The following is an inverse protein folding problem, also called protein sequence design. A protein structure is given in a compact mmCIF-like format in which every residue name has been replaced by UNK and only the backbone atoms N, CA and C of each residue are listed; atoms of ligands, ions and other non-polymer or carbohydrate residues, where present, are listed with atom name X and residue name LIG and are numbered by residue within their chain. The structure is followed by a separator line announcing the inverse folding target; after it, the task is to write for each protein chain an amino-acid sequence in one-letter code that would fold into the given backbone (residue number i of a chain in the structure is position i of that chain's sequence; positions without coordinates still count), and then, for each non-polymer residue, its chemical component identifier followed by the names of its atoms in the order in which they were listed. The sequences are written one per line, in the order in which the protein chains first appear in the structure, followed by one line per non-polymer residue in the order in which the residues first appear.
data_IF_846230103606
#
_entry.id   IF_846230103606
#
_cell.length_a   1.000
_cell.length_b   1.000
_cell.length_c   1.000
_cell.angle_alpha   90.00
_cell.angle_beta   90.00
_cell.angle_gamma   90.00
#
_symmetry.space_group_name_H-M   'P 1'
#
loop_
_entity.id
_entity.type
_entity.pdbx_description
1 polymer ?
#
# COMPACT_ATOMS: atom_id res chain seq x y z
N UNK A 1 8.71 -13.91 11.72
CA UNK A 1 7.98 -12.51 12.06
C UNK A 1 6.77 -12.40 10.61
N UNK A 2 5.93 -12.38 10.92
CA UNK A 2 4.81 -12.02 10.09
C UNK A 2 4.99 -10.75 9.66
N UNK A 3 4.98 -10.49 8.44
CA UNK A 3 4.61 -9.00 7.31
C UNK A 3 3.09 -8.72 7.34
N UNK A 4 3.01 -7.33 7.34
CA UNK A 4 1.62 -6.72 6.91
C UNK A 4 1.66 -5.88 5.76
N UNK A 5 1.45 -6.71 4.79
CA UNK A 5 1.46 -6.43 3.32
C UNK A 5 -0.13 -5.60 3.06
N UNK A 6 0.10 -4.89 2.91
CA UNK A 6 -1.74 -4.02 1.63
C UNK A 6 -1.19 -3.83 0.37
N UNK A 7 -1.94 -4.21 -0.49
CA UNK A 7 -2.62 -3.98 -1.59
C UNK A 7 -3.57 -3.06 -1.98
N UNK A 8 -3.01 -2.00 -2.54
CA UNK A 8 -3.66 -0.56 -2.38
C UNK A 8 -4.44 -0.42 -3.97
N UNK A 9 -5.59 -0.24 -4.16
CA UNK A 9 -6.20 0.07 -5.50
C UNK A 9 -6.81 -1.46 -6.31
N UNK A 10 -6.16 -2.15 -5.86
CA UNK A 10 -6.79 -3.99 -6.66
C UNK A 10 -8.46 -3.72 -6.43
N UNK A 11 -9.29 -2.73 -7.14
CA UNK A 11 -10.70 -3.03 -7.62
C UNK A 11 -11.23 -4.07 -8.02
N UNK A 12 -10.32 -5.09 -8.62
CA UNK A 12 -10.51 -6.24 -9.61
C UNK A 12 -10.48 -7.36 -8.27
N UNK A 13 -9.99 -7.18 -7.51
CA UNK A 13 -9.71 -8.65 -5.91
C UNK A 13 -9.06 -9.30 -7.03
N UNK A 14 -7.67 -9.39 -7.65
CA UNK A 14 -7.13 -10.51 -8.39
C UNK A 14 -5.57 -10.16 -8.25
N UNK A 15 -5.47 -9.27 -7.47
CA UNK A 15 -4.19 -9.54 -7.00
C UNK A 15 -3.24 -11.01 -6.56
N UNK A 16 -4.21 -11.33 -5.64
CA UNK A 16 -3.18 -12.62 -4.62
C UNK A 16 -3.74 -13.70 -6.12
N UNK A 17 -4.44 -13.82 -6.95
CA UNK A 17 -4.55 -14.52 -8.17
C UNK A 17 -3.34 -14.38 -9.42
N UNK A 18 -2.93 -13.53 -8.89
CA UNK A 18 -1.81 -13.06 -10.38
C UNK A 18 -0.48 -13.42 -9.70
N UNK A 19 -0.18 -13.77 -8.07
CA UNK A 19 1.01 -14.30 -7.60
C UNK A 19 1.20 -14.89 -6.64
N UNK A 20 2.28 -15.79 -6.36
CA UNK A 20 2.27 -16.64 -5.08
C UNK A 20 2.70 -15.75 -4.30
N UNK A 21 1.67 -14.90 -2.84
CA UNK A 21 1.89 -14.40 -2.03
C UNK A 21 2.95 -15.33 -0.91
N UNK A 22 3.79 -14.50 0.05
CA UNK A 22 4.13 -15.41 1.22
C UNK A 22 3.20 -15.93 1.82
N UNK A 23 3.09 -17.27 2.48
CA UNK A 23 2.32 -18.15 3.36
C UNK A 23 2.90 -17.20 4.75
N UNK A 24 1.69 -17.17 5.87
CA UNK A 24 2.05 -16.65 6.87
C UNK A 24 2.46 -15.17 6.76
N UNK A 25 2.31 -14.32 6.31
CA UNK A 25 2.20 -13.18 6.36
C UNK A 25 0.75 -12.23 5.98
N UNK A 26 0.10 -11.68 6.25
CA UNK A 26 -1.16 -10.88 6.38
C UNK A 26 -0.97 -9.79 5.35
N UNK A 27 -1.91 -10.56 3.92
CA UNK A 27 -2.20 -9.73 2.51
C UNK A 27 -3.73 -8.94 2.93
N UNK A 28 -3.78 -8.04 2.99
CA UNK A 28 -4.39 -6.95 3.17
C UNK A 28 -5.16 -5.73 2.00
N UNK A 29 -5.79 -6.39 0.67
CA UNK A 29 -6.35 -5.69 -0.43
C UNK A 29 -7.07 -4.19 0.30
N UNK A 30 -7.03 -3.59 0.22
CA UNK A 30 -7.35 -2.07 0.19
C UNK A 30 -7.47 -1.37 -1.05
N UNK A 31 -9.04 -1.17 -1.51
CA UNK A 31 -9.66 -0.55 -2.52
C UNK A 31 -9.92 1.14 -1.49
N UNK A 32 -9.73 1.79 -1.66
CA UNK A 32 -9.45 3.11 -1.08
C UNK A 32 -10.11 3.96 -2.36
N UNK A 33 -11.11 4.22 -2.66
CA UNK A 33 -12.18 5.70 -2.88
C UNK A 33 -12.09 6.12 -2.37
N UNK A 34 -10.50 7.13 -2.28
CA UNK A 34 -10.13 8.67 -1.53
C UNK A 34 -10.77 8.65 -0.46
N UNK A 35 -10.87 8.11 1.00
CA UNK A 35 -11.23 8.54 1.89
C UNK A 35 -10.05 10.09 2.40
N UNK A 36 -10.85 10.94 3.39
CA UNK A 36 -10.07 12.22 3.90
C UNK A 36 -8.58 11.55 4.57
N UNK A 37 -7.51 12.58 4.44
CA UNK A 37 -6.37 11.91 4.70
C UNK A 37 -5.97 11.41 6.15
N UNK A 38 -6.57 11.49 6.81
CA UNK A 38 -6.21 11.42 7.74
C UNK A 38 -7.14 9.97 8.30
N UNK A 39 -8.15 9.19 7.71
CA UNK A 39 -8.61 7.84 7.28
C UNK A 39 -7.10 7.03 6.58
N UNK A 40 -6.61 7.59 5.38
CA UNK A 40 -5.92 6.87 5.02
C UNK A 40 -4.67 6.76 5.67
N UNK A 41 -4.23 7.22 6.46
CA UNK A 41 -2.96 7.44 7.55
C UNK A 41 -3.49 6.12 9.13
N UNK A 42 -4.59 6.21 9.11
CA UNK A 42 -5.02 5.56 10.01
C UNK A 42 -5.27 4.05 9.40
N UNK A 43 -5.62 4.01 7.99
CA UNK A 43 -5.45 2.30 7.27
C UNK A 43 -4.03 1.87 6.80
N UNK A 44 -3.35 2.51 6.72
CA UNK A 44 -2.36 1.47 6.32
C UNK A 44 -1.05 2.05 7.47
N UNK A 45 -0.96 2.61 8.83
CA UNK A 45 -0.70 2.45 9.54
C UNK A 45 -0.01 1.06 10.61
N UNK A 46 -0.93 0.11 9.95
CA UNK A 46 -0.28 -1.45 10.61
C UNK A 46 1.10 -2.05 9.51
N UNK A 47 0.47 -1.41 8.32
CA UNK A 47 1.35 -2.19 7.03
C UNK A 47 3.01 -1.79 7.44
N UNK A 48 3.72 -3.35 6.68
CA UNK A 48 5.04 -3.09 6.75
C UNK A 48 5.41 -2.57 5.15
N UNK A 49 4.78 -3.25 3.95
CA UNK A 49 4.57 -3.12 2.42
C UNK A 49 3.54 -2.54 2.43
N UNK A 50 3.82 -1.52 1.13
CA UNK A 50 2.61 -1.13 0.68
C UNK A 50 2.69 -1.15 -0.81
N UNK A 51 1.76 -2.07 -1.49
CA UNK A 51 1.68 -2.36 -3.03
C UNK A 51 1.02 -1.53 -3.56
N UNK A 52 1.42 -0.29 -4.93
CA UNK A 52 0.33 0.71 -4.92
C UNK A 52 0.65 0.55 -6.77
N UNK A 53 -0.52 0.84 -6.77
CA UNK A 53 -1.19 0.85 -8.34
C UNK A 53 -0.72 2.00 -9.06
N UNK A 54 0.25 1.94 -9.58
CA UNK A 54 0.56 3.75 -10.38
C UNK A 54 0.00 4.88 -9.33
N UNK A 55 -0.12 5.83 -10.30
CA UNK A 55 -0.54 6.96 -9.08
C UNK A 55 -1.81 6.98 -8.51
N UNK A 56 -2.73 6.25 -8.51
CA UNK A 56 -3.99 6.18 -8.26
C UNK A 56 -4.12 6.84 -6.43
N UNK A 57 -3.56 6.03 -5.88
CA UNK A 57 -3.10 6.76 -4.35
C UNK A 57 -2.07 8.17 -4.07
N UNK A 58 -2.30 9.21 -3.67
CA UNK A 58 -0.65 9.62 -3.07
C UNK A 58 -0.38 9.26 -1.96
N UNK A 59 1.15 9.02 -1.55
CA UNK A 59 1.99 8.47 -0.64
C UNK A 59 2.54 9.46 -0.89
N UNK A 60 2.15 10.94 -0.59
CA UNK A 60 3.39 11.90 0.22
C UNK A 60 4.17 12.21 0.93
N UNK A 61 5.53 12.78 1.46
CA UNK A 61 6.26 12.68 2.46
C UNK A 61 5.81 12.77 3.73
N UNK A 62 4.25 13.55 4.47
CA UNK A 62 3.87 13.46 5.73
C UNK A 62 3.29 12.31 5.64
N UNK A 63 2.64 11.81 4.65
CA UNK A 63 1.93 10.43 5.36
C UNK A 63 2.90 9.65 5.21
N UNK A 64 3.71 9.30 4.60
CA UNK A 64 4.90 8.49 4.56
C UNK A 64 5.81 8.25 5.95
N UNK A 65 5.68 9.58 6.72
CA UNK A 65 6.63 9.89 7.78
C UNK A 65 5.48 9.64 9.21
N UNK A 66 4.35 9.25 8.59
CA UNK A 66 3.43 8.69 9.55
C UNK A 66 3.53 7.50 10.11
N UNK A 67 4.05 6.42 8.73
CA UNK A 67 3.78 5.56 8.66
C UNK A 67 4.86 4.54 9.45
N UNK A 68 5.22 4.89 10.59
CA UNK A 68 6.17 4.43 11.01
C UNK A 68 7.16 2.82 11.24
N UNK A 69 5.85 1.94 11.05
CA UNK A 69 6.22 0.58 10.94
C UNK A 69 6.21 0.79 9.23
N UNK A 70 6.77 1.35 7.99
CA UNK A 70 7.26 1.32 6.73
C UNK A 70 7.97 0.86 6.14
N UNK A 71 8.67 0.18 5.53
CA UNK A 71 9.68 -0.49 5.42
C UNK A 71 10.07 -0.44 3.88
N UNK A 72 8.93 -0.27 3.17
CA UNK A 72 9.25 -0.98 1.99
C UNK A 72 7.51 -0.50 1.23
N UNK A 73 8.09 0.42 -0.40
CA UNK A 73 7.21 1.09 -0.88
C UNK A 73 7.16 -0.12 -2.42
N UNK A 74 6.32 -0.80 -2.74
CA UNK A 74 6.25 -1.44 -4.17
C UNK A 74 5.17 -0.68 -4.93
N UNK A 75 5.66 -0.22 -6.56
CA UNK A 75 5.31 0.19 -6.95
C UNK A 75 5.68 -0.23 -8.47
N UNK A 76 4.21 -0.37 -9.76
CA UNK A 76 4.31 -0.87 -10.98
C UNK A 76 4.97 0.58 -11.74
N UNK A 77 5.83 0.13 -12.93
CA UNK A 77 6.52 0.71 -13.57
C UNK A 77 7.84 1.49 -13.44
N UNK A 78 8.32 2.20 -14.29
CA UNK A 78 9.78 2.20 -14.16
C UNK A 78 9.67 4.13 -13.03
N UNK A 79 8.31 4.82 -12.92
CA UNK A 79 8.22 6.13 -12.14
C UNK A 79 6.85 5.67 -11.23
N UNK A 80 7.11 6.26 -10.46
CA UNK A 80 5.61 6.61 -9.81
C UNK A 80 6.14 8.47 -9.15
N UNK A 81 5.04 9.45 -9.78
CA UNK A 81 5.11 10.58 -9.70
C UNK A 81 3.89 10.78 -7.97
N UNK A 82 3.12 9.71 -7.84
CA UNK A 82 1.98 9.94 -6.36
C UNK A 82 2.93 9.97 -5.19
N UNK A 83 4.31 9.34 -5.00
CA UNK A 83 4.98 9.26 -3.86
C UNK A 83 6.13 10.09 -3.69
N UNK A 84 5.94 10.93 -2.61
CA UNK A 84 6.71 12.05 -2.18
C UNK A 84 7.90 11.37 -1.78
N UNK A 85 9.13 11.35 -2.36
CA UNK A 85 10.10 11.63 -1.12
C UNK A 85 11.04 12.39 -1.82
#
# INVERSE_FOLDING_TARGET
MTLQIVDLDDHADVACSYSDWPEGDTVRVVDESTPARSAQAKTLAPSNIICVMRERTPLDAPLIEALTRLKLIVTTGARNLSIGI
#
